data_IF_394606024482
#
_entry.id   IF_394606024482
#
_cell.length_a   1.000
_cell.length_b   1.000
_cell.length_c   1.000
_cell.angle_alpha   90.00
_cell.angle_beta   90.00
_cell.angle_gamma   90.00
#
_symmetry.space_group_name_H-M   'P 1'
#
loop_
_entity.id
_entity.type
_entity.pdbx_description
1 polymer ?
#
# COMPACT_ATOMS: atom_id res chain seq x y z
N UNK A 1 28.16 19.28 3.80
CA UNK A 1 27.01 18.66 3.86
C UNK A 1 25.90 18.77 4.53
N UNK A 2 24.73 18.54 4.55
CA UNK A 2 23.40 18.65 4.80
C UNK A 2 22.71 17.61 5.02
N UNK A 3 22.53 17.28 6.83
CA UNK A 3 21.95 16.26 7.11
C UNK A 3 20.76 16.58 6.99
N UNK A 4 20.04 15.38 6.68
CA UNK A 4 18.46 15.14 6.30
C UNK A 4 17.94 14.12 7.08
N UNK A 5 16.91 13.73 7.98
CA UNK A 5 16.36 12.64 8.56
C UNK A 5 15.17 12.52 7.97
N UNK A 6 14.49 11.09 7.83
CA UNK A 6 12.93 10.03 7.09
C UNK A 6 13.07 9.28 8.17
N UNK A 7 11.35 9.40 8.43
CA UNK A 7 10.78 8.23 9.20
C UNK A 7 10.58 7.36 8.63
N UNK A 8 11.13 5.98 8.43
CA UNK A 8 11.04 4.82 7.77
C UNK A 8 10.06 4.01 8.39
N UNK A 9 9.87 3.03 7.53
CA UNK A 9 8.53 1.61 8.10
C UNK A 9 8.73 0.82 7.46
N UNK A 10 9.47 -0.49 8.43
CA UNK A 10 9.29 -2.04 7.70
C UNK A 10 7.92 -2.84 8.11
N UNK A 11 7.30 -3.63 7.20
CA UNK A 11 6.44 -4.83 7.27
C UNK A 11 7.24 -6.18 7.35
N UNK A 12 6.63 -6.97 8.77
CA UNK A 12 7.65 -8.15 8.45
C UNK A 12 6.09 -9.16 7.70
N UNK A 13 6.74 -9.39 6.74
CA UNK A 13 5.31 -10.43 5.50
C UNK A 13 4.83 -11.70 6.42
N UNK A 14 6.00 -12.19 7.22
CA UNK A 14 6.01 -13.63 8.15
C UNK A 14 5.11 -13.36 8.95
N UNK A 15 4.98 -12.28 9.57
CA UNK A 15 3.79 -12.21 10.78
C UNK A 15 2.09 -11.30 10.68
N UNK A 16 2.53 -11.15 9.29
CA UNK A 16 1.44 -10.52 8.65
C UNK A 16 0.14 -11.86 8.76
N UNK A 17 -1.19 -11.42 8.94
CA UNK A 17 -2.13 -12.68 9.40
C UNK A 17 -2.95 -11.86 8.50
N UNK A 18 -3.06 -10.74 7.48
CA UNK A 18 -3.71 -10.41 6.87
C UNK A 18 -5.62 -9.77 7.47
N UNK A 19 -5.20 -9.75 9.04
CA UNK A 19 -6.37 -9.19 9.23
C UNK A 19 -6.91 -7.81 8.73
N UNK A 20 -6.65 -6.70 8.23
CA UNK A 20 -7.18 -5.46 8.25
C UNK A 20 -7.45 -4.45 8.83
N UNK A 21 -7.29 -5.06 10.13
CA UNK A 21 -6.80 -3.87 11.17
C UNK A 21 -6.21 -2.56 11.32
N UNK A 22 -5.69 -2.56 10.44
CA UNK A 22 -4.77 -1.33 9.80
C UNK A 22 -5.92 -0.46 8.90
N UNK A 23 -5.94 -1.07 8.25
CA UNK A 23 -7.13 -0.70 6.99
C UNK A 23 -8.13 -0.34 7.83
N UNK A 24 -8.99 -0.31 8.55
CA UNK A 24 -10.01 -0.07 8.97
C UNK A 24 -9.37 1.29 10.18
N UNK A 25 -8.73 1.20 10.75
CA UNK A 25 -7.98 2.14 11.51
C UNK A 25 -7.99 3.54 10.86
N UNK A 26 -6.72 3.25 9.99
CA UNK A 26 -6.72 4.40 8.79
C UNK A 26 -7.87 4.91 8.06
N UNK A 27 -9.09 3.74 8.14
CA UNK A 27 -10.14 4.53 7.47
C UNK A 27 -10.93 5.34 8.61
N UNK A 28 -11.03 4.73 9.58
CA UNK A 28 -12.20 5.33 10.45
C UNK A 28 -11.67 7.13 10.62
N UNK A 29 -10.12 7.14 10.99
CA UNK A 29 -9.73 8.49 11.32
C UNK A 29 -9.51 9.63 10.07
N UNK A 30 -9.46 8.88 9.14
CA UNK A 30 -8.74 9.69 7.49
C UNK A 30 -9.59 9.35 6.76
N UNK A 31 -10.65 8.78 5.86
CA UNK A 31 -11.27 8.57 5.31
C UNK A 31 -12.56 8.40 5.10
N UNK A 32 -13.43 8.58 6.35
CA UNK A 32 -14.62 8.58 6.34
C UNK A 32 -15.64 9.67 6.12
N UNK A 33 -14.82 10.69 5.84
CA UNK A 33 -15.95 12.07 4.72
C UNK A 33 -16.46 10.73 3.20
N UNK A 34 -17.38 11.95 3.30
CA UNK A 34 -18.59 11.91 1.71
C UNK A 34 -17.29 12.31 0.50
N UNK A 35 -17.53 10.99 -0.45
CA UNK A 35 -16.26 11.25 -1.73
C UNK A 35 -14.83 10.83 -1.47
N UNK A 36 -14.69 10.21 -0.22
CA UNK A 36 -13.63 9.31 -0.23
C UNK A 36 -13.74 7.91 0.72
N UNK A 37 -15.38 7.88 0.48
CA UNK A 37 -15.76 5.94 1.07
C UNK A 37 -15.15 5.36 0.62
N UNK A 38 -14.14 5.40 -0.78
CA UNK A 38 -14.02 4.67 -1.63
C UNK A 38 -12.73 4.28 -1.38
N UNK A 39 -11.53 5.47 -1.07
CA UNK A 39 -10.28 5.33 -0.75
C UNK A 39 -9.42 4.40 0.63
N UNK A 40 -8.71 4.23 0.27
CA UNK A 40 -8.19 3.30 1.12
C UNK A 40 -6.41 3.58 1.46
N UNK A 41 -6.23 4.51 2.27
CA UNK A 41 -4.74 4.78 2.28
C UNK A 41 -3.50 3.94 2.85
N UNK A 42 -3.99 2.74 4.06
CA UNK A 42 -3.70 1.46 3.86
C UNK A 42 -4.51 0.45 3.31
N UNK A 43 -3.93 -0.02 2.82
CA UNK A 43 -4.69 -1.34 2.26
C UNK A 43 -4.12 -2.65 2.50
N UNK A 44 -4.84 -3.91 2.57
CA UNK A 44 -4.04 -5.08 2.49
C UNK A 44 -4.87 -5.66 1.58
N UNK A 45 -3.85 -6.34 0.63
CA UNK A 45 -4.28 -7.48 -0.59
C UNK A 45 -3.49 -9.36 -0.84
N UNK A 46 -4.13 -9.89 -0.55
CA UNK A 46 -3.75 -11.34 -0.65
C UNK A 46 -3.17 -11.52 -2.33
N UNK A 47 -1.87 -12.36 -2.26
CA UNK A 47 -1.23 -12.45 -2.99
C UNK A 47 -0.85 -13.64 -3.38
N UNK A 48 -1.70 -14.54 -4.90
CA UNK A 48 -1.48 -14.13 -5.97
C UNK A 48 -3.24 -12.99 -6.19
N UNK A 49 -2.66 -12.28 -6.00
CA UNK A 49 -4.76 -11.46 -6.55
C UNK A 49 -4.66 -10.11 -7.60
N UNK A 50 -5.62 -9.37 -7.80
CA UNK A 50 -5.94 -8.50 -8.79
C UNK A 50 -5.41 -7.08 -8.00
N UNK A 51 -5.20 -7.02 -6.65
CA UNK A 51 -5.22 -6.06 -6.01
C UNK A 51 -6.46 -4.39 -6.30
N UNK A 52 -6.12 -3.32 -5.41
CA UNK A 52 -6.93 -2.38 -5.66
C UNK A 52 -6.17 -1.45 -5.70
N UNK A 53 -6.61 0.03 -6.85
CA UNK A 53 -7.76 -0.67 -7.68
C UNK A 53 -7.30 -1.38 -8.50
N UNK A 54 -8.27 -2.41 -9.31
CA UNK A 54 -7.88 -3.73 -9.81
C UNK A 54 -6.74 -3.34 -11.19
N UNK A 55 -5.76 -4.68 -11.54
CA UNK A 55 -4.63 -4.63 -11.85
C UNK A 55 -3.94 -3.45 -11.92
N UNK A 56 -3.50 -2.50 -10.63
CA UNK A 56 -3.17 -1.85 -10.45
C UNK A 56 -0.88 -2.47 -10.36
N UNK A 57 -1.21 -3.64 -10.04
CA UNK A 57 0.24 -4.66 -10.18
C UNK A 57 0.85 -5.24 -11.52
N UNK A 58 -0.02 -5.39 -12.67
CA UNK A 58 0.32 -5.96 -14.00
C UNK A 58 1.08 -5.67 -14.35
N UNK A 59 2.16 -6.30 -15.41
CA UNK A 59 3.68 -6.44 -15.83
C UNK A 59 2.59 -5.04 -17.23
N UNK A 60 2.94 -4.15 -18.01
CA UNK A 60 2.41 -3.75 -19.22
C UNK A 60 1.13 -2.49 -18.95
N UNK A 61 0.68 -2.45 -17.58
CA UNK A 61 0.03 -1.13 -17.15
C UNK A 61 1.01 -0.47 -16.47
N UNK A 62 1.48 0.88 -16.86
CA UNK A 62 2.13 1.07 -16.68
C UNK A 62 1.67 2.34 -14.81
N UNK A 63 1.85 2.10 -14.08
CA UNK A 63 1.82 2.76 -12.74
C UNK A 63 3.08 2.98 -11.91
N UNK A 64 4.23 3.92 -11.83
CA UNK A 64 5.30 4.03 -11.35
C UNK A 64 5.99 2.99 -9.94
N UNK A 65 5.96 1.42 -10.24
CA UNK A 65 6.58 1.24 -9.04
C UNK A 65 8.23 0.62 -10.04
N UNK A 66 9.05 1.36 -9.75
CA UNK A 66 10.36 0.85 -9.41
C UNK A 66 10.56 -0.52 -8.82
N UNK A 67 10.66 -1.92 -10.17
CA UNK A 67 10.35 -2.84 -9.80
C UNK A 67 12.12 -3.01 -9.06
N UNK A 68 12.58 -3.42 -7.83
CA UNK A 68 13.65 -3.88 -7.52
C UNK A 68 14.83 -4.81 -8.30
N UNK A 69 13.46 -5.26 -9.26
CA UNK A 69 14.24 -6.71 -10.17
C UNK A 69 14.97 -5.81 -11.58
N UNK A 70 14.80 -5.08 -11.65
CA UNK A 70 14.89 -4.48 -13.18
C UNK A 70 15.79 -2.89 -12.70
N UNK A 71 16.35 -2.75 -11.43
CA UNK A 71 17.40 -1.66 -11.09
C UNK A 71 19.23 -2.49 -11.18
N UNK A 72 18.87 -3.40 -12.29
CA UNK A 72 20.11 -3.94 -12.81
C UNK A 72 21.22 -3.58 -14.42
#
# INVERSE_FOLDING_TARGET
>A
MKIRSQVGMVLNLDKCIGCHTCSVTCKNVWTSREGMEYARFNNVESKPGVGFPERLGKPGKMEGRLDPQNQR
#
